data_IF_009818591518
#
_entry.id   IF_009818591518
#
_cell.length_a   1.000
_cell.length_b   1.000
_cell.length_c   1.000
_cell.angle_alpha   90.00
_cell.angle_beta   90.00
_cell.angle_gamma   90.00
#
_symmetry.space_group_name_H-M   'P 1'
#
loop_
_entity.id
_entity.type
_entity.pdbx_description
1 polymer ?
#
# COMPACT_ATOMS: atom_id res chain seq x y z
N UNK A 1 23.26 -64.41 77.55
CA UNK A 1 24.21 -64.55 76.97
C UNK A 1 23.22 -65.23 75.58
N UNK A 2 23.27 -64.09 74.24
CA UNK A 2 22.88 -64.43 73.09
C UNK A 2 23.51 -65.91 71.97
N UNK A 3 22.68 -66.87 71.84
CA UNK A 3 23.43 -67.64 70.91
C UNK A 3 23.22 -67.51 69.67
N UNK A 4 24.86 -67.31 69.12
CA UNK A 4 24.97 -66.81 67.51
C UNK A 4 25.01 -68.35 66.97
N UNK A 5 23.75 -67.47 65.69
CA UNK A 5 23.57 -68.53 64.69
C UNK A 5 25.08 -68.22 63.85
N UNK A 6 25.98 -69.66 63.36
CA UNK A 6 26.75 -69.43 62.23
C UNK A 6 26.16 -69.37 61.04
N UNK A 7 25.75 -68.87 60.12
CA UNK A 7 25.09 -69.20 58.63
C UNK A 7 26.53 -69.44 57.88
N UNK A 8 26.58 -70.85 57.47
CA UNK A 8 27.57 -71.14 56.12
C UNK A 8 27.24 -70.77 55.34
N UNK A 9 27.62 -69.71 54.45
CA UNK A 9 27.18 -69.17 53.05
C UNK A 9 27.33 -70.80 52.09
N UNK A 10 26.19 -70.76 51.47
CA UNK A 10 26.35 -71.99 50.56
C UNK A 10 27.00 -71.67 49.35
N UNK A 11 27.92 -72.15 48.56
CA UNK A 11 28.69 -71.56 47.63
C UNK A 11 27.62 -71.92 46.45
N UNK A 12 26.63 -72.42 46.09
CA UNK A 12 25.76 -72.66 45.08
C UNK A 12 24.37 -71.71 44.56
N UNK A 13 24.80 -70.80 46.00
CA UNK A 13 23.44 -69.37 45.11
C UNK A 13 24.64 -68.31 44.29
N UNK A 14 25.74 -68.12 44.69
CA UNK A 14 26.62 -67.29 44.63
C UNK A 14 26.93 -67.01 42.28
N UNK A 15 27.15 -68.66 41.94
CA UNK A 15 27.44 -68.64 40.75
C UNK A 15 26.45 -68.58 39.31
N UNK A 16 24.72 -68.82 40.08
CA UNK A 16 23.93 -68.33 39.35
C UNK A 16 23.22 -67.48 39.36
N UNK A 17 23.29 -66.29 40.83
CA UNK A 17 22.73 -64.81 40.65
C UNK A 17 23.96 -63.95 39.67
N UNK A 18 25.31 -64.30 39.82
CA UNK A 18 25.60 -63.47 39.19
C UNK A 18 25.78 -63.53 37.28
N UNK A 19 25.62 -64.51 36.95
CA UNK A 19 25.05 -65.00 35.61
C UNK A 19 23.93 -64.36 35.14
N UNK A 20 23.13 -64.58 36.17
CA UNK A 20 21.40 -63.97 36.10
C UNK A 20 21.52 -62.37 35.76
N UNK A 21 22.34 -62.04 36.73
CA UNK A 21 23.19 -60.41 36.56
C UNK A 21 23.73 -59.63 35.59
N UNK A 22 24.61 -60.46 35.28
CA UNK A 22 25.25 -60.22 33.90
C UNK A 22 24.56 -60.22 32.42
N UNK A 23 23.35 -61.12 32.49
CA UNK A 23 22.43 -60.96 31.21
C UNK A 23 21.75 -60.13 31.73
N UNK A 24 20.83 -59.76 32.22
CA UNK A 24 20.28 -58.58 32.87
C UNK A 24 21.19 -57.36 32.16
N UNK A 25 22.23 -57.42 32.75
CA UNK A 25 23.03 -55.82 32.79
C UNK A 25 23.26 -55.94 30.66
N UNK A 26 23.81 -57.01 30.29
CA UNK A 26 24.22 -56.95 28.90
C UNK A 26 22.55 -56.72 28.15
N UNK A 27 21.27 -57.34 28.55
CA UNK A 27 20.20 -56.49 28.19
C UNK A 27 19.89 -55.20 28.07
N UNK A 28 19.88 -54.48 29.56
CA UNK A 28 20.23 -53.10 29.94
C UNK A 28 21.01 -52.42 29.01
N UNK A 29 21.90 -52.89 28.35
CA UNK A 29 22.99 -52.42 27.55
C UNK A 29 22.68 -51.92 25.89
N UNK A 30 21.89 -52.97 25.79
CA UNK A 30 21.46 -53.46 24.09
C UNK A 30 19.80 -52.35 24.23
N UNK A 31 19.49 -52.60 25.42
CA UNK A 31 18.43 -51.55 25.24
C UNK A 31 18.05 -49.77 24.97
N UNK A 32 19.90 -49.65 25.19
CA UNK A 32 20.20 -48.31 25.35
C UNK A 32 20.43 -47.69 23.65
N UNK A 33 19.73 -48.27 22.55
CA UNK A 33 19.60 -48.25 20.98
C UNK A 33 19.26 -46.67 21.13
N UNK A 34 19.99 -45.71 20.83
CA UNK A 34 19.88 -44.42 20.60
C UNK A 34 18.18 -44.32 19.98
N UNK A 35 17.67 -43.55 20.87
CA UNK A 35 15.94 -42.98 20.44
C UNK A 35 16.59 -41.81 19.80
N UNK A 36 17.10 -42.07 18.81
CA UNK A 36 17.34 -40.84 17.36
C UNK A 36 16.16 -39.86 17.32
N UNK A 37 15.64 -38.80 18.24
CA UNK A 37 14.72 -38.05 17.92
C UNK A 37 14.81 -37.77 16.28
N UNK A 38 13.80 -38.45 15.86
CA UNK A 38 13.51 -38.15 14.02
C UNK A 38 13.19 -36.29 14.13
N UNK A 39 13.23 -36.03 14.02
CA UNK A 39 13.53 -34.74 13.37
C UNK A 39 12.64 -34.65 11.67
N UNK A 40 11.23 -34.49 12.07
CA UNK A 40 10.40 -35.02 10.63
C UNK A 40 10.20 -33.04 10.38
N UNK A 41 10.66 -32.66 9.22
CA UNK A 41 10.14 -30.82 8.88
C UNK A 41 9.55 -31.50 7.27
N UNK A 42 8.86 -30.67 7.71
CA UNK A 42 7.32 -30.51 6.40
C UNK A 42 7.71 -29.32 6.39
N UNK A 43 8.15 -28.49 4.61
CA UNK A 43 7.56 -27.69 3.94
C UNK A 43 6.32 -26.98 4.23
N UNK A 44 5.95 -26.01 4.89
CA UNK A 44 4.42 -25.50 4.45
C UNK A 44 4.55 -24.26 3.57
N UNK A 45 3.98 -24.18 2.40
CA UNK A 45 3.42 -23.51 1.15
C UNK A 45 2.66 -21.89 1.78
N UNK A 46 3.68 -21.18 2.22
CA UNK A 46 3.41 -19.68 2.53
C UNK A 46 2.57 -19.50 1.10
N UNK A 47 1.59 -18.45 0.78
CA UNK A 47 1.53 -17.82 -0.87
C UNK A 47 0.33 -16.39 0.22
N UNK A 48 0.86 -15.60 -0.34
CA UNK A 48 0.46 -14.28 -0.51
C UNK A 48 0.21 -13.54 -1.61
N UNK A 49 -0.86 -13.23 -1.97
CA UNK A 49 -1.33 -12.28 -2.88
C UNK A 49 -1.57 -10.69 -2.70
N UNK A 50 -0.60 -10.15 -2.85
CA UNK A 50 -0.59 -7.94 -2.63
C UNK A 50 -1.24 -7.68 -3.96
N UNK A 51 -2.50 -7.01 -3.47
CA UNK A 51 -3.22 -6.49 -4.77
C UNK A 51 -2.87 -4.90 -4.29
N UNK A 52 -2.46 -4.08 -5.78
CA UNK A 52 -1.78 -2.66 -5.49
C UNK A 52 -3.40 -2.49 -5.72
N UNK A 53 -3.75 -1.54 -5.36
CA UNK A 53 -5.22 -0.75 -5.53
C UNK A 53 -4.86 0.80 -5.23
N UNK A 54 -4.98 2.05 -6.00
CA UNK A 54 -5.21 3.45 -5.91
C UNK A 54 -6.92 3.50 -6.11
N UNK A 55 -7.32 3.65 -5.72
CA UNK A 55 -9.08 4.25 -5.74
C UNK A 55 -9.14 5.85 -5.52
N UNK A 56 -9.60 6.53 -6.91
CA UNK A 56 -10.05 7.92 -6.94
C UNK A 56 -11.68 8.05 -6.47
N UNK A 57 -11.92 9.25 -5.67
CA UNK A 57 -12.80 9.12 -4.91
C UNK A 57 -12.94 10.79 -4.74
N UNK A 58 -14.52 11.32 -4.30
CA UNK A 58 -14.64 12.54 -3.39
C UNK A 58 -14.62 13.78 -4.78
N UNK A 59 -14.57 13.41 -5.75
CA UNK A 59 -14.29 14.64 -6.49
C UNK A 59 -15.19 15.78 -6.70
N UNK A 60 -14.57 17.06 -6.44
CA UNK A 60 -15.42 18.38 -6.86
C UNK A 60 -15.18 18.41 -8.04
N UNK A 61 -15.77 19.52 -8.99
CA UNK A 61 -15.19 19.91 -10.27
C UNK A 61 -14.63 21.39 -10.31
N UNK A 62 -13.95 20.94 -11.11
CA UNK A 62 -13.11 22.53 -11.56
C UNK A 62 -14.26 23.23 -12.02
N UNK A 63 -14.64 24.78 -11.56
CA UNK A 63 -15.57 25.26 -11.79
C UNK A 63 -15.67 26.72 -11.95
N UNK A 64 -15.46 27.16 -13.02
CA UNK A 64 -15.31 29.02 -13.37
C UNK A 64 -16.63 29.71 -12.80
N UNK A 65 -17.38 29.15 -13.08
CA UNK A 65 -18.89 29.25 -12.74
C UNK A 65 -19.48 30.07 -13.72
N UNK A 66 -20.53 31.45 -13.98
CA UNK A 66 -21.28 31.57 -15.11
C UNK A 66 -20.81 32.96 -15.24
N UNK A 67 -19.83 33.91 -14.97
CA UNK A 67 -19.91 35.10 -14.96
C UNK A 67 -18.61 35.49 -16.00
N UNK A 68 -18.02 34.77 -16.80
CA UNK A 68 -17.11 34.84 -17.84
C UNK A 68 -16.95 35.99 -18.39
N UNK A 69 -16.37 37.18 -18.85
CA UNK A 69 -16.90 38.35 -19.54
C UNK A 69 -16.07 38.26 -21.22
N UNK A 70 -16.32 37.73 -22.23
CA UNK A 70 -15.29 37.71 -23.00
C UNK A 70 -14.38 38.39 -23.39
N UNK A 71 -13.21 38.31 -23.73
CA UNK A 71 -11.66 39.16 -23.91
C UNK A 71 -10.94 39.46 -22.39
N UNK A 72 -11.80 39.05 -21.83
CA UNK A 72 -11.40 39.01 -19.97
C UNK A 72 -10.60 37.71 -19.66
N UNK A 73 -9.56 37.48 -19.14
CA UNK A 73 -9.02 36.78 -18.37
C UNK A 73 -9.92 35.96 -17.00
N UNK A 74 -9.75 35.02 -16.75
CA UNK A 74 -10.51 34.19 -15.59
C UNK A 74 -9.43 33.21 -15.16
N UNK A 75 -9.07 33.45 -13.70
CA UNK A 75 -8.12 31.99 -12.94
C UNK A 75 -9.27 32.08 -11.87
N UNK A 76 -8.32 30.49 -11.51
CA UNK A 76 -9.45 29.57 -10.59
C UNK A 76 -7.88 29.21 -9.68
N UNK A 77 -7.51 29.17 -8.48
CA UNK A 77 -6.45 29.00 -8.09
C UNK A 77 -6.55 27.44 -7.80
N UNK A 78 -5.54 26.53 -7.75
CA UNK A 78 -6.09 25.36 -7.47
C UNK A 78 -6.63 24.75 -5.61
N UNK A 79 -6.59 25.85 -4.82
CA UNK A 79 -7.22 26.19 -3.16
C UNK A 79 -8.46 26.19 -3.52
N UNK A 80 -8.85 26.79 -4.57
CA UNK A 80 -10.40 27.35 -4.46
C UNK A 80 -10.89 26.45 -5.53
N UNK A 81 -10.20 25.56 -6.35
CA UNK A 81 -10.70 25.22 -8.07
C UNK A 81 -11.18 23.46 -7.63
N UNK A 82 -11.13 22.44 -8.30
CA UNK A 82 -11.38 21.27 -8.23
C UNK A 82 -10.77 20.78 -7.62
N UNK A 83 -11.31 18.87 -6.31
CA UNK A 83 -10.32 18.69 -6.09
C UNK A 83 -10.82 16.98 -6.07
N UNK A 84 -10.01 16.11 -5.97
CA UNK A 84 -10.42 15.11 -6.12
C UNK A 84 -9.60 14.00 -4.85
N UNK A 85 -9.39 12.64 -4.03
CA UNK A 85 -9.12 12.39 -3.46
C UNK A 85 -8.44 11.06 -3.54
N UNK A 86 -7.26 10.51 -3.53
CA UNK A 86 -6.53 9.20 -3.91
C UNK A 86 -6.24 8.48 -2.87
N UNK A 87 -6.33 7.60 -2.85
CA UNK A 87 -6.22 6.23 -1.63
C UNK A 87 -5.51 5.31 -2.69
N UNK A 88 -4.03 5.31 -1.88
CA UNK A 88 -3.18 4.33 -1.97
C UNK A 88 -2.65 3.51 -1.27
N UNK A 89 -2.19 2.30 -1.96
CA UNK A 89 -1.16 1.27 -0.99
C UNK A 89 -0.10 1.14 -1.61
N UNK A 90 0.27 1.99 -2.54
CA UNK A 90 1.80 1.72 -3.04
C UNK A 90 2.13 3.20 -3.49
N UNK A 91 3.82 3.04 -3.94
CA UNK A 91 4.01 4.28 -4.60
C UNK A 91 3.33 4.61 -6.14
N UNK A 92 2.56 5.92 -6.14
CA UNK A 92 1.96 5.89 -6.87
C UNK A 92 2.27 7.43 -7.78
N UNK A 93 2.11 7.80 -8.94
CA UNK A 93 2.34 9.34 -9.51
C UNK A 93 0.91 9.45 -9.91
N UNK A 94 0.25 10.34 -9.86
CA UNK A 94 -0.82 11.32 -10.14
C UNK A 94 -0.65 12.59 -11.21
N UNK A 95 -1.07 12.07 -12.47
CA UNK A 95 -0.69 13.25 -13.23
C UNK A 95 -2.13 13.64 -14.41
N UNK A 96 -1.99 15.09 -14.51
CA UNK A 96 -3.56 15.02 -15.15
C UNK A 96 -3.04 16.10 -16.73
N UNK A 97 -4.08 16.15 -17.84
CA UNK A 97 -3.16 17.05 -18.83
C UNK A 97 -2.80 18.37 -18.76
N UNK A 98 -1.61 19.12 -18.81
CA UNK A 98 -1.75 20.63 -18.68
C UNK A 98 -2.61 21.81 -19.18
N UNK A 99 -3.37 21.16 -20.01
CA UNK A 99 -4.51 21.76 -20.63
C UNK A 99 -6.24 20.77 -20.74
N UNK A 100 -7.09 21.49 -21.08
CA UNK A 100 -8.24 20.87 -21.52
C UNK A 100 -9.28 21.62 -22.13
N UNK A 101 -9.51 21.48 -23.38
CA UNK A 101 -10.10 21.75 -24.28
C UNK A 101 -12.12 21.96 -23.69
N UNK A 102 -12.56 23.13 -23.33
CA UNK A 102 -14.05 22.46 -22.92
C UNK A 102 -14.89 23.04 -24.34
N UNK A 103 -15.90 22.85 -24.92
CA UNK A 103 -16.94 22.76 -25.87
C UNK A 103 -17.81 22.95 -25.54
N UNK A 104 -18.22 23.98 -26.33
CA UNK A 104 -20.31 24.08 -25.65
C UNK A 104 -21.58 23.85 -27.32
N UNK A 105 -22.45 22.87 -26.88
CA UNK A 105 -23.27 22.68 -27.50
C UNK A 105 -23.53 23.60 -29.33
N UNK A 106 -23.53 23.37 -29.81
CA UNK A 106 -23.45 24.15 -31.15
C UNK A 106 -22.17 25.04 -31.48
N UNK A 107 -21.25 24.60 -31.17
CA UNK A 107 -20.00 25.13 -31.34
C UNK A 107 -19.05 25.74 -30.51
N UNK A 108 -17.88 26.70 -31.11
CA UNK A 108 -17.03 26.84 -29.72
C UNK A 108 -16.24 26.34 -28.84
N UNK A 109 -14.92 26.55 -28.55
CA UNK A 109 -13.65 26.21 -27.59
C UNK A 109 -13.32 26.68 -26.91
N UNK A 110 -13.01 26.63 -26.09
CA UNK A 110 -12.06 27.55 -24.73
C UNK A 110 -11.05 26.63 -24.39
N UNK A 111 -9.65 26.92 -24.88
CA UNK A 111 -8.49 26.03 -24.01
C UNK A 111 -8.62 26.59 -22.08
N UNK A 112 -8.45 25.75 -21.43
CA UNK A 112 -8.03 26.14 -20.15
C UNK A 112 -6.48 25.65 -19.77
N UNK A 113 -5.74 26.10 -19.09
CA UNK A 113 -4.54 25.42 -18.82
C UNK A 113 -4.27 25.62 -17.67
N UNK A 114 -4.02 24.08 -17.62
CA UNK A 114 -4.91 23.48 -15.65
C UNK A 114 -3.56 24.08 -14.84
N UNK A 115 -3.71 23.94 -13.63
CA UNK A 115 -2.46 24.24 -12.32
C UNK A 115 -2.78 23.42 -11.30
N UNK A 116 -2.26 22.53 -10.82
CA UNK A 116 -2.14 21.80 -9.78
C UNK A 116 -1.12 22.01 -8.92
N UNK A 117 -1.61 21.08 -7.48
CA UNK A 117 -1.71 21.21 -6.29
C UNK A 117 -1.84 19.92 -5.32
N UNK A 118 -0.80 19.48 -4.40
CA UNK A 118 -1.67 18.32 -3.60
C UNK A 118 -1.59 18.81 -2.16
N UNK A 119 -1.82 18.20 -1.14
CA UNK A 119 -1.98 18.28 -0.37
C UNK A 119 -2.15 16.77 0.66
N UNK A 120 -1.06 16.36 1.91
CA UNK A 120 -1.13 15.05 2.38
C UNK A 120 -2.34 14.92 2.80
N UNK A 121 -2.52 13.65 3.51
CA UNK A 121 -3.79 13.06 4.47
C UNK A 121 -4.81 14.37 5.13
N UNK A 122 -6.06 14.40 4.96
CA UNK A 122 -6.87 14.36 5.80
C UNK A 122 -7.42 15.56 6.02
N UNK A 123 -6.80 16.85 6.66
CA UNK A 123 -7.74 17.76 6.73
C UNK A 123 -7.39 18.79 5.67
N UNK A 124 -7.54 19.09 4.90
CA UNK A 124 -7.36 20.36 4.00
C UNK A 124 -6.40 21.30 4.55
N UNK A 125 -5.18 20.81 4.63
CA UNK A 125 -4.03 21.94 4.84
C UNK A 125 -3.80 22.80 3.47
N UNK A 126 -3.41 24.23 3.44
CA UNK A 126 -3.05 24.70 1.88
C UNK A 126 -2.72 23.94 0.90
N UNK A 127 -3.17 23.92 0.39
CA UNK A 127 -2.76 23.09 -1.14
C UNK A 127 -0.94 23.60 -1.68
N UNK A 128 -0.29 22.29 -1.46
CA UNK A 128 0.92 22.52 -2.27
C UNK A 128 1.07 23.06 -3.65
N UNK A 129 1.47 23.28 -4.57
CA UNK A 129 2.14 23.66 -6.01
C UNK A 129 2.87 22.27 -6.19
N UNK A 130 2.76 21.61 -7.28
CA UNK A 130 3.62 21.00 -7.62
C UNK A 130 5.03 21.40 -8.11
N UNK A 131 6.06 20.55 -8.36
CA UNK A 131 6.95 21.45 -8.60
C UNK A 131 7.06 21.46 -9.87
N UNK A 132 6.48 20.80 -10.69
CA UNK A 132 6.56 20.23 -12.19
C UNK A 132 5.06 20.89 -12.46
N UNK A 133 4.92 20.45 -13.82
CA UNK A 133 3.85 20.68 -14.08
C UNK A 133 2.78 19.59 -14.23
N UNK A 134 1.20 19.70 -14.39
CA UNK A 134 0.17 18.88 -14.31
C UNK A 134 0.68 17.14 -14.60
N UNK A 135 1.35 17.79 -16.32
CA UNK A 135 1.37 16.58 -16.96
C UNK A 135 2.61 15.59 -16.33
N UNK A 136 3.71 16.31 -15.91
CA UNK A 136 4.75 15.39 -15.34
C UNK A 136 3.71 14.69 -14.16
N UNK A 137 3.36 15.76 -13.47
CA UNK A 137 2.05 14.68 -12.52
C UNK A 137 3.10 15.14 -10.70
N UNK A 138 2.55 14.64 -9.89
CA UNK A 138 3.47 14.49 -8.70
C UNK A 138 3.58 13.32 -7.82
N UNK A 139 4.50 12.24 -7.63
CA UNK A 139 5.19 11.13 -7.27
C UNK A 139 4.22 11.30 -5.43
N UNK A 140 3.31 10.24 -5.39
CA UNK A 140 3.38 9.82 -4.25
C UNK A 140 3.72 8.77 -3.36
N UNK A 141 4.52 9.24 -2.32
CA UNK A 141 5.73 8.09 -1.45
C UNK A 141 4.56 7.45 -0.74
N UNK A 142 4.73 5.92 -0.14
CA UNK A 142 3.92 5.42 0.82
C UNK A 142 4.61 5.37 1.48
N UNK A 143 4.55 6.04 3.10
CA UNK A 143 5.11 5.97 4.01
C UNK A 143 4.74 4.29 4.65
N UNK A 144 5.66 3.53 5.09
CA UNK A 144 5.86 2.52 6.19
C UNK A 144 4.47 1.65 5.96
N UNK A 145 3.80 1.11 4.81
CA UNK A 145 2.51 -0.14 5.07
C UNK A 145 1.47 0.40 5.17
N UNK A 146 1.23 2.00 5.21
CA UNK A 146 -0.27 2.37 5.58
C UNK A 146 -0.83 2.75 4.16
N UNK A 147 -2.45 2.38 4.32
CA UNK A 147 -2.79 3.30 3.12
C UNK A 147 -2.77 4.83 3.31
N UNK A 148 -2.46 5.43 2.30
CA UNK A 148 -2.53 6.83 2.45
C UNK A 148 -3.59 7.56 2.14
N UNK A 149 -4.50 8.70 1.99
CA UNK A 149 -5.67 8.98 1.45
C UNK A 149 -4.63 10.22 1.64
N UNK A 150 -4.57 11.22 0.20
CA UNK A 150 -4.16 12.29 -0.50
C UNK A 150 -5.55 13.19 -1.63
N UNK A 151 -5.16 14.50 -1.81
CA UNK A 151 -5.61 15.05 -2.16
C UNK A 151 -4.72 15.75 -3.85
N UNK A 152 -5.74 15.74 -4.27
CA UNK A 152 -5.18 16.30 -5.48
C UNK A 152 -5.91 17.93 -5.78
N UNK A 153 -5.66 19.35 -5.87
CA UNK A 153 -6.23 20.07 -6.17
C UNK A 153 -5.89 20.19 -7.57
N UNK A 154 -7.03 21.04 -8.39
CA UNK A 154 -7.21 21.63 -9.49
C UNK A 154 -7.36 22.79 -9.52
N UNK A 155 -6.28 23.78 -9.94
CA UNK A 155 -6.95 25.11 -10.79
C UNK A 155 -7.22 25.19 -11.96
N UNK A 156 -7.03 26.65 -12.27
CA UNK A 156 -6.98 26.51 -13.94
C UNK A 156 -6.95 28.10 -14.40
N UNK A 157 -6.51 28.41 -15.58
CA UNK A 157 -6.66 29.69 -16.49
C UNK A 157 -6.90 29.67 -17.86
N UNK A 158 -8.08 30.89 -17.73
CA UNK A 158 -8.41 30.94 -19.50
C UNK A 158 -8.11 31.87 -19.83
N UNK A 159 -7.60 32.40 -21.03
CA UNK A 159 -6.68 33.97 -21.00
C UNK A 159 -7.96 34.71 -21.72
N UNK A 160 -7.66 35.82 -21.80
CA UNK A 160 -8.83 36.94 -22.34
C UNK A 160 -8.98 36.60 -23.91
N UNK A 161 -7.78 36.40 -24.72
CA UNK A 161 -7.82 36.01 -26.28
C UNK A 161 -8.54 34.59 -26.33
N UNK A 162 -8.84 33.78 -25.32
CA UNK A 162 -9.24 32.55 -25.54
C UNK A 162 -11.07 32.86 -25.24
N UNK A 163 -11.54 33.81 -24.77
CA UNK A 163 -12.89 33.97 -24.49
C UNK A 163 -13.07 35.02 -25.79
N UNK A 164 -12.32 36.12 -26.14
CA UNK A 164 -12.54 37.02 -27.08
C UNK A 164 -13.62 36.84 -28.07
N UNK A 165 -13.17 35.80 -28.59
CA UNK A 165 -13.70 35.30 -30.30
C UNK A 165 -15.16 34.49 -29.76
N UNK A 166 -15.33 33.91 -28.63
CA UNK A 166 -16.03 32.69 -29.01
C UNK A 166 -17.23 32.92 -28.01
N UNK A 167 -18.28 32.27 -28.91
CA UNK A 167 -19.80 32.72 -28.40
C UNK A 167 -20.24 32.10 -27.07
N UNK A 168 -21.46 32.99 -26.65
CA UNK A 168 -21.88 32.99 -25.07
C UNK A 168 -22.74 31.46 -25.01
N UNK A 169 -22.39 31.02 -23.43
CA UNK A 169 -23.00 29.63 -23.41
C UNK A 169 -22.46 28.91 -22.39
N UNK A 170 -22.70 27.74 -22.34
CA UNK A 170 -22.77 26.66 -21.74
C UNK A 170 -21.18 26.17 -21.87
N UNK A 171 -19.76 26.01 -21.68
CA UNK A 171 -18.96 25.17 -21.73
C UNK A 171 -18.19 24.25 -20.87
N UNK A 172 -18.15 22.98 -21.49
CA UNK A 172 -17.82 21.69 -20.47
C UNK A 172 -16.57 20.92 -21.01
N UNK A 173 -16.03 19.98 -20.51
CA UNK A 173 -14.49 19.38 -20.51
C UNK A 173 -14.69 18.65 -19.74
N UNK A 174 -13.52 17.69 -20.02
CA UNK A 174 -12.84 16.55 -18.81
C UNK A 174 -11.62 16.59 -19.37
N UNK A 175 -10.87 16.62 -17.97
CA UNK A 175 -9.48 16.21 -17.68
C UNK A 175 -9.64 14.62 -17.48
N UNK A 176 -8.91 14.36 -17.87
CA UNK A 176 -8.61 12.80 -16.77
C UNK A 176 -7.52 12.61 -16.39
N UNK A 177 -7.83 12.21 -14.92
CA UNK A 177 -6.33 11.80 -13.63
C UNK A 177 -5.82 10.70 -13.99
N UNK A 178 -4.79 10.12 -14.61
CA UNK A 178 -3.98 9.29 -14.41
C UNK A 178 -3.57 8.70 -13.05
N UNK A 179 -3.70 7.82 -12.68
CA UNK A 179 -2.45 6.91 -11.81
C UNK A 179 -1.66 6.00 -12.09
N UNK A 180 -0.53 6.27 -11.76
CA UNK A 180 0.69 4.87 -12.04
C UNK A 180 1.33 4.47 -10.97
N UNK A 181 1.53 3.39 -11.28
CA UNK A 181 2.16 2.70 -10.41
C UNK A 181 3.85 3.26 -10.60
N UNK A 182 4.81 3.86 -9.14
CA UNK A 182 6.05 4.01 -9.75
C UNK A 182 6.73 2.93 -9.34
N UNK A 183 6.72 2.03 -8.21
CA UNK A 183 7.44 1.25 -7.61
C UNK A 183 6.60 -0.32 -7.29
N UNK A 184 6.68 -1.71 -6.64
CA UNK A 184 6.36 -2.66 -6.00
C UNK A 184 7.52 -3.17 -4.96
#
# INVERSE_FOLDING_TARGET
MPSGISVTPDPLLGTSLVKRLSALALMLVAATSSASAQTSTAPIGVTAKVQSAVTLSGMIPLDFGTGIVPGTPATITPASGGRIMASYNVNTQLSLPNTVTLTRAGGGTVLVTLSCAQSASGASPAPTPFATDCATGYAATLVANARTDWWLYVGGAITGAATASVPAGNYAGNATVTATYTTF
#
